data_IF_753422510855
#
_entry.id   IF_753422510855
#
_cell.length_a   1.000
_cell.length_b   1.000
_cell.length_c   1.000
_cell.angle_alpha   90.00
_cell.angle_beta   90.00
_cell.angle_gamma   90.00
#
_symmetry.space_group_name_H-M   'P 1'
#
loop_
_entity.id
_entity.type
_entity.pdbx_description
1 polymer ?
#
# COMPACT_ATOMS: atom_id res chain seq x y z
N UNK A 1 14.34 0.51 -6.98
CA UNK A 1 13.35 0.13 -5.99
C UNK A 1 12.04 -0.38 -5.68
N UNK A 2 11.55 -0.36 -6.94
CA UNK A 2 10.16 -1.04 -7.15
C UNK A 2 10.75 -2.59 -7.45
N UNK A 3 11.66 -3.03 -7.45
CA UNK A 3 11.79 -4.44 -7.85
C UNK A 3 11.06 -5.01 -9.20
N UNK A 4 11.37 -4.24 -10.08
CA UNK A 4 10.71 -4.48 -11.41
C UNK A 4 11.59 -5.68 -12.34
N UNK A 5 11.10 -6.46 -12.56
CA UNK A 5 11.68 -7.33 -13.29
C UNK A 5 12.39 -6.91 -14.74
N UNK A 6 13.35 -7.40 -15.59
CA UNK A 6 13.24 -6.70 -16.96
C UNK A 6 12.34 -6.06 -17.96
N UNK A 7 11.64 -8.22 -18.22
CA UNK A 7 10.54 -7.81 -18.96
C UNK A 7 9.12 -7.05 -18.59
N UNK A 8 8.78 -6.75 -17.24
CA UNK A 8 8.08 -5.86 -16.89
C UNK A 8 8.61 -4.34 -16.92
N UNK A 9 10.30 -3.93 -16.77
CA UNK A 9 10.41 -2.34 -17.12
C UNK A 9 10.41 -2.19 -18.58
N UNK A 10 10.79 -3.02 -19.12
CA UNK A 10 10.42 -3.60 -20.69
C UNK A 10 9.29 -2.61 -21.31
N UNK A 11 8.22 -3.64 -20.49
CA UNK A 11 7.09 -3.13 -20.82
C UNK A 11 6.41 -1.51 -20.78
N UNK A 12 7.02 -1.20 -20.12
CA UNK A 12 6.61 0.36 -19.05
C UNK A 12 7.74 0.98 -19.40
N UNK A 13 8.11 0.76 -20.48
CA UNK A 13 9.66 1.82 -20.93
C UNK A 13 10.19 2.73 -19.72
N UNK A 14 10.76 2.09 -19.08
CA UNK A 14 11.39 1.52 -17.85
C UNK A 14 13.10 1.39 -18.30
N UNK A 15 13.79 2.59 -18.58
CA UNK A 15 15.28 2.50 -19.57
C UNK A 15 16.12 2.40 -18.02
N UNK A 16 15.86 2.41 -17.04
CA UNK A 16 17.17 2.61 -15.86
C UNK A 16 16.14 2.11 -14.78
N UNK A 17 16.25 0.77 -13.89
CA UNK A 17 15.62 0.23 -13.21
C UNK A 17 16.49 0.77 -11.67
N UNK A 18 17.48 1.34 -11.51
CA UNK A 18 18.01 1.85 -10.54
C UNK A 18 17.75 3.23 -10.45
N UNK A 19 17.22 4.14 -11.21
CA UNK A 19 16.98 5.18 -11.04
C UNK A 19 15.57 5.65 -10.48
N UNK A 20 15.80 6.52 -9.05
CA UNK A 20 14.21 6.32 -8.35
C UNK A 20 12.81 6.83 -8.75
N UNK A 21 13.10 7.49 -9.65
CA UNK A 21 12.02 8.06 -10.46
C UNK A 21 10.96 6.85 -11.55
N UNK A 22 11.99 6.10 -12.36
CA UNK A 22 11.74 5.62 -13.43
C UNK A 22 11.26 4.66 -13.08
N UNK A 23 11.71 3.70 -11.67
CA UNK A 23 11.19 2.79 -10.87
C UNK A 23 9.70 2.76 -9.79
N UNK A 24 9.83 4.11 -9.41
CA UNK A 24 8.61 4.40 -8.85
C UNK A 24 7.61 4.56 -9.70
N UNK A 25 7.75 5.33 -10.89
CA UNK A 25 6.22 5.33 -12.17
C UNK A 25 6.05 3.98 -12.46
N UNK A 26 7.22 3.14 -13.11
CA UNK A 26 6.48 2.09 -13.58
C UNK A 26 6.14 0.85 -12.51
N UNK A 27 6.66 0.77 -11.39
CA UNK A 27 6.09 -0.36 -10.31
C UNK A 27 4.80 0.88 -10.12
N UNK A 28 4.16 1.70 -10.24
CA UNK A 28 2.84 2.12 -9.86
C UNK A 28 1.73 1.76 -11.13
N UNK A 29 2.12 2.28 -12.45
CA UNK A 29 1.44 1.83 -13.12
C UNK A 29 1.05 0.28 -13.21
N UNK A 30 2.91 -0.46 -13.20
CA UNK A 30 2.45 -2.00 -12.88
C UNK A 30 1.06 -2.55 -12.07
N UNK A 31 1.00 -1.86 -10.64
CA UNK A 31 0.17 -2.17 -9.89
C UNK A 31 -1.08 -1.87 -10.62
N UNK A 32 -1.03 -0.72 -10.96
CA UNK A 32 -2.87 -0.23 -11.18
C UNK A 32 -2.98 -0.87 -12.43
N UNK A 33 -1.79 -1.87 -13.20
CA UNK A 33 -2.52 -2.73 -14.61
C UNK A 33 -3.17 -3.70 -14.05
N UNK A 34 -2.34 -4.00 -12.80
CA UNK A 34 -2.79 -5.55 -11.81
C UNK A 34 -4.61 -5.41 -11.51
N UNK A 35 -4.62 -3.74 -10.64
CA UNK A 35 -5.74 -3.78 -10.16
C UNK A 35 -7.02 -3.82 -11.51
N UNK A 36 -6.31 -3.11 -12.38
CA UNK A 36 -7.55 -3.37 -13.51
C UNK A 36 -7.45 -4.85 -14.16
N UNK A 37 -6.75 -5.67 -13.94
CA UNK A 37 -6.73 -7.24 -14.30
C UNK A 37 -7.96 -7.98 -13.30
N UNK A 38 -7.85 -7.47 -11.85
CA UNK A 38 -8.48 -7.94 -10.63
C UNK A 38 -10.09 -8.40 -11.64
N UNK A 39 -10.52 -9.60 -11.34
CA UNK A 39 -12.04 -9.92 -11.63
C UNK A 39 -13.09 -8.79 -11.04
N UNK A 40 -13.90 -8.74 -11.27
CA UNK A 40 -15.05 -7.41 -11.24
C UNK A 40 -15.95 -8.02 -9.87
N UNK A 41 -15.96 -9.25 -9.60
CA UNK A 41 -16.44 -10.28 -8.63
C UNK A 41 -15.56 -9.72 -7.13
N UNK A 42 -14.64 -9.60 -7.29
CA UNK A 42 -13.71 -8.91 -5.77
C UNK A 42 -14.39 -7.41 -5.58
N UNK A 43 -14.77 -7.28 -3.98
CA UNK A 43 -14.93 -6.08 -3.63
C UNK A 43 -13.99 -4.89 -3.94
N UNK A 44 -14.84 -3.94 -4.30
CA UNK A 44 -13.51 -2.61 -4.97
C UNK A 44 -12.15 -2.33 -3.65
N UNK A 45 -12.84 -2.36 -2.50
CA UNK A 45 -11.66 -2.09 -1.19
C UNK A 45 -11.04 -3.29 -0.87
N UNK A 46 -11.48 -4.49 -1.44
CA UNK A 46 -10.23 -5.39 -1.28
C UNK A 46 -9.57 -5.73 -2.39
N UNK A 47 -9.65 -5.28 -3.87
CA UNK A 47 -8.97 -5.34 -4.85
C UNK A 47 -7.76 -4.73 -4.92
N UNK A 48 -7.13 -4.50 -4.12
CA UNK A 48 -5.73 -3.82 -4.22
C UNK A 48 -4.90 -4.99 -2.94
N UNK A 49 -5.26 -5.95 -2.67
CA UNK A 49 -5.03 -6.44 -2.05
C UNK A 49 -4.88 -7.68 -2.67
N UNK A 50 -5.66 -8.53 -3.57
CA UNK A 50 -5.37 -8.96 -4.81
C UNK A 50 -4.55 -8.01 -6.04
N UNK A 51 -4.51 -7.52 -6.27
CA UNK A 51 -3.67 -6.82 -6.97
C UNK A 51 -2.21 -6.81 -6.40
N UNK A 52 -1.68 -6.84 -5.31
CA UNK A 52 -0.45 -6.66 -4.98
C UNK A 52 -0.08 -8.16 -4.48
N UNK A 53 -0.80 -9.06 -4.36
CA UNK A 53 -0.68 -10.34 -4.70
C UNK A 53 -0.63 -10.74 -5.87
N UNK A 54 -1.16 -10.64 -7.21
CA UNK A 54 -0.63 -9.98 -8.49
C UNK A 54 0.66 -9.98 -8.86
N UNK A 55 0.95 -8.80 -8.44
CA UNK A 55 2.44 -8.03 -8.55
C UNK A 55 3.19 -8.98 -7.74
N UNK A 56 3.05 -9.85 -7.13
CA UNK A 56 4.23 -10.18 -6.59
C UNK A 56 4.74 -11.95 -7.07
N UNK A 57 3.76 -12.71 -6.94
CA UNK A 57 3.80 -13.77 -7.55
C UNK A 57 3.22 -14.13 -8.91
N UNK A 58 2.58 -12.73 -9.94
CA UNK A 58 1.80 -13.20 -10.82
C UNK A 58 0.05 -13.09 -10.68
N UNK A 59 -0.34 -13.05 -11.49
CA UNK A 59 -1.78 -12.64 -11.16
C UNK A 59 -2.49 -14.48 -12.32
N UNK A 60 -1.85 -14.91 -12.99
CA UNK A 60 -1.86 -16.46 -12.93
C UNK A 60 -2.36 -17.73 -11.63
N UNK A 61 -1.52 -17.22 -10.86
CA UNK A 61 -1.18 -17.86 -9.64
C UNK A 61 -2.05 -17.29 -8.33
N UNK A 62 -2.42 -15.90 -8.33
CA UNK A 62 -3.57 -15.38 -7.89
C UNK A 62 -4.51 -16.04 -8.37
N UNK A 63 -5.17 -16.21 -9.66
CA UNK A 63 -6.11 -17.10 -9.79
C UNK A 63 -6.60 -18.47 -9.30
N UNK A 64 -5.25 -19.33 -9.42
CA UNK A 64 -5.26 -20.49 -8.85
C UNK A 64 -5.25 -20.56 -7.54
N UNK A 65 -5.23 -19.21 -6.54
CA UNK A 65 -5.14 -19.51 -4.86
C UNK A 65 -6.89 -19.16 -4.79
N UNK A 66 -7.40 -18.02 -5.69
CA UNK A 66 -8.83 -18.00 -5.83
C UNK A 66 -9.40 -19.24 -6.00
N UNK A 67 -9.55 -20.09 -7.16
CA UNK A 67 -10.18 -21.58 -7.48
C UNK A 67 -9.77 -22.33 -6.40
N UNK A 68 -8.17 -22.04 -6.10
CA UNK A 68 -8.44 -23.18 -4.09
C UNK A 68 -9.35 -22.64 -3.31
N UNK A 69 -9.59 -21.88 -3.17
CA UNK A 69 -9.95 -21.37 -1.92
C UNK A 69 -11.98 -21.57 -2.06
N UNK A 70 -12.54 -21.59 -3.44
CA UNK A 70 -13.56 -22.14 -3.84
C UNK A 70 -14.09 -23.63 -3.79
N UNK A 71 -12.71 -24.24 -3.97
CA UNK A 71 -12.74 -26.28 -4.00
C UNK A 71 -12.89 -26.19 -2.45
N UNK A 72 -12.05 -25.42 -1.94
CA UNK A 72 -12.01 -25.63 -0.05
C UNK A 72 -13.46 -25.14 0.60
N UNK A 73 -14.39 -24.74 0.25
CA UNK A 73 -15.22 -24.05 0.75
C UNK A 73 -15.51 -22.37 0.74
N UNK A 74 -14.57 -22.12 1.12
CA UNK A 74 -14.12 -20.19 1.02
C UNK A 74 -14.13 -19.02 0.07
N UNK A 75 -14.66 -17.96 0.31
CA UNK A 75 -14.69 -17.04 -0.79
C UNK A 75 -14.15 -16.89 -1.47
N UNK A 76 -13.97 -16.96 -2.76
CA UNK A 76 -12.67 -16.68 -3.67
C UNK A 76 -12.90 -15.21 -3.94
N UNK A 77 -13.48 -14.19 -3.37
CA UNK A 77 -13.90 -13.31 -3.57
C UNK A 77 -13.54 -12.10 -2.24
N UNK A 78 -13.37 -13.63 -1.70
CA UNK A 78 -12.93 -12.03 0.26
C UNK A 78 -11.49 -12.96 -0.06
N UNK A 79 -10.26 -11.46 0.20
CA UNK A 79 -9.19 -11.50 0.89
C UNK A 79 -8.63 -11.89 2.11
N UNK A 80 -9.76 -12.00 3.18
CA UNK A 80 -9.68 -12.71 4.09
C UNK A 80 -9.26 -14.27 3.68
N UNK A 81 -10.32 -15.12 3.48
CA UNK A 81 -10.31 -16.46 2.87
C UNK A 81 -9.14 -17.15 1.96
N UNK A 82 -8.67 -15.65 0.90
CA UNK A 82 -8.01 -16.05 0.15
C UNK A 82 -6.57 -16.08 0.38
N UNK A 83 -6.25 -15.35 1.23
CA UNK A 83 -4.77 -14.89 1.89
C UNK A 83 -4.61 -16.14 2.60
N UNK A 84 -5.12 -16.96 3.55
CA UNK A 84 -5.12 -18.69 4.17
C UNK A 84 -4.56 -19.53 2.92
N UNK A 85 -5.10 -19.25 1.93
CA UNK A 85 -4.45 -20.59 0.97
C UNK A 85 -2.79 -20.08 -0.11
N UNK A 86 -2.82 -19.14 0.51
CA UNK A 86 -1.42 -18.50 -0.56
C UNK A 86 -0.28 -19.45 0.12
N UNK A 87 0.16 -19.50 1.39
CA UNK A 87 1.03 -20.82 1.39
C UNK A 87 0.85 -22.04 1.01
N UNK A 88 -0.48 -22.23 0.57
CA UNK A 88 -0.81 -23.42 0.26
C UNK A 88 -0.05 -23.92 -1.55
N UNK A 89 0.06 -22.66 -1.85
CA UNK A 89 0.22 -22.94 -3.49
C UNK A 89 1.96 -23.54 -3.57
N UNK A 90 3.13 -24.06 -2.21
CA UNK A 90 4.10 -23.93 -2.23
C UNK A 90 3.85 -25.63 -2.28
N UNK A 91 3.20 -25.94 -1.69
CA UNK A 91 3.06 -27.19 -1.15
C UNK A 91 2.43 -28.54 -2.40
N UNK A 92 2.95 -29.51 -2.31
CA UNK A 92 3.15 -30.65 -4.20
C UNK A 92 1.35 -30.92 -3.84
N UNK A 93 0.71 -31.44 -2.69
CA UNK A 93 -0.81 -31.89 -2.62
C UNK A 93 -1.57 -30.84 -3.12
N UNK A 94 -0.95 -29.41 -3.00
CA UNK A 94 -2.09 -28.53 -3.78
C UNK A 94 -1.64 -28.16 -5.31
N UNK A 95 -0.28 -27.16 -5.11
CA UNK A 95 -0.09 -26.78 -6.59
C UNK A 95 -0.04 -27.85 -7.80
N UNK A 96 -0.11 -29.13 -7.10
CA UNK A 96 -0.36 -30.24 -8.35
C UNK A 96 -1.94 -30.57 -9.20
N UNK A 97 -2.48 -29.26 -8.61
CA UNK A 97 -4.12 -29.06 -8.93
C UNK A 97 -4.44 -28.06 -9.28
N UNK A 98 -3.82 -27.30 -9.34
CA UNK A 98 -3.68 -25.82 -10.00
C UNK A 98 -3.31 -25.66 -11.57
N UNK A 99 -3.76 -24.48 -11.98
CA UNK A 99 -3.50 -24.40 -13.71
C UNK A 99 -1.65 -24.57 -14.06
N UNK A 100 -1.05 -23.70 -12.79
CA UNK A 100 -0.19 -23.13 -13.24
C UNK A 100 0.78 -23.46 -12.60
N UNK A 101 0.58 -24.63 -11.38
CA UNK A 101 1.50 -25.30 -10.44
C UNK A 101 2.10 -24.74 -9.61
N UNK A 102 3.09 -24.59 -9.07
CA UNK A 102 4.12 -24.25 -7.85
C UNK A 102 4.16 -22.78 -8.06
N UNK A 103 3.57 -22.09 -6.63
CA UNK A 103 3.98 -20.65 -6.75
C UNK A 103 4.87 -20.32 -5.02
N UNK A 104 5.68 -19.91 -5.20
CA UNK A 104 6.16 -18.83 -3.29
C UNK A 104 4.80 -17.98 -3.01
N UNK A 105 3.73 -18.55 -2.61
CA UNK A 105 2.95 -17.93 -2.19
C UNK A 105 2.36 -17.76 -0.71
N UNK A 106 3.73 -18.18 0.37
CA UNK A 106 4.26 -17.73 1.36
C UNK A 106 4.97 -16.08 1.25
N UNK A 107 5.92 -16.06 -0.10
CA UNK A 107 6.49 -14.44 0.14
C UNK A 107 5.31 -13.40 -0.56
N UNK A 108 4.05 -14.20 -1.02
CA UNK A 108 3.51 -13.22 -1.66
C UNK A 108 2.32 -13.19 -0.49
N UNK A 109 1.85 -13.72 0.50
CA UNK A 109 1.18 -13.67 2.16
C UNK A 109 2.24 -12.19 2.75
N UNK A 110 3.56 -12.64 2.42
CA UNK A 110 4.63 -11.74 3.56
C UNK A 110 4.73 -10.07 2.98
N UNK A 111 4.74 -10.35 1.83
CA UNK A 111 4.45 -9.05 0.57
C UNK A 111 3.81 -8.36 1.11
N UNK A 112 2.18 -8.97 0.66
CA UNK A 112 0.67 -8.08 1.32
C UNK A 112 0.75 -7.72 3.01
N UNK A 113 1.31 -8.48 3.60
CA UNK A 113 0.89 -7.94 5.08
C UNK A 113 1.82 -7.40 5.39
N UNK A 114 3.84 -7.40 4.66
CA UNK A 114 4.39 -6.21 5.11
C UNK A 114 3.82 -4.76 4.68
N UNK A 115 3.14 -4.93 2.83
CA UNK A 115 2.64 -3.68 2.58
C UNK A 115 1.67 -2.48 3.68
N UNK A 116 1.24 -3.60 4.10
CA UNK A 116 -0.46 -3.17 4.81
C UNK A 116 0.74 -2.87 6.28
N UNK A 117 1.53 -3.40 6.62
CA UNK A 117 1.89 -2.85 8.44
C UNK A 117 2.83 -1.20 7.81
N UNK A 118 3.22 -1.67 6.62
CA UNK A 118 3.97 -0.04 6.24
C UNK A 118 3.04 1.34 5.74
N UNK A 119 1.97 0.76 5.63
CA UNK A 119 0.63 1.73 5.04
C UNK A 119 0.01 2.16 6.34
N UNK A 120 -0.40 1.80 7.43
CA UNK A 120 -0.68 1.68 8.75
C UNK A 120 -0.14 2.51 9.29
N UNK A 121 0.84 2.15 9.17
CA UNK A 121 2.04 3.43 10.32
C UNK A 121 2.37 4.39 9.81
N UNK A 122 2.45 4.67 8.22
CA UNK A 122 2.62 5.74 7.48
C UNK A 122 1.18 6.46 7.78
N UNK A 123 0.18 6.22 7.43
CA UNK A 123 -0.95 7.13 7.91
C UNK A 123 -1.29 7.81 9.25
N UNK A 124 -0.88 6.75 10.31
CA UNK A 124 -0.78 7.12 11.47
C UNK A 124 0.15 7.64 11.87
N UNK A 125 1.59 8.46 11.21
CA UNK A 125 2.59 9.08 11.07
C UNK A 125 1.86 10.37 10.57
N UNK A 126 1.20 10.34 9.65
CA UNK A 126 1.03 11.29 9.15
C UNK A 126 -0.07 12.18 9.73
N UNK A 127 -0.99 11.16 10.60
CA UNK A 127 -2.15 12.00 11.03
C UNK A 127 -1.41 12.68 12.01
N UNK A 128 -0.41 11.78 12.83
CA UNK A 128 -0.26 12.78 14.01
C UNK A 128 0.49 13.83 13.67
N UNK A 129 1.22 13.56 12.43
CA UNK A 129 2.12 15.42 11.69
C UNK A 129 1.16 15.98 11.68
N UNK A 130 -0.71 15.54 11.07
CA UNK A 130 -1.32 16.97 11.01
C UNK A 130 -1.09 17.73 12.52
N UNK A 131 -2.00 16.26 12.97
CA UNK A 131 -2.75 17.19 14.38
C UNK A 131 -1.40 18.03 15.16
N UNK A 132 -0.33 17.99 15.48
CA UNK A 132 1.07 18.64 15.85
C UNK A 132 0.85 20.27 15.36
N UNK A 133 0.82 20.10 13.54
CA UNK A 133 0.79 21.48 12.80
C UNK A 133 -0.50 22.37 13.07
N UNK A 134 -2.18 21.42 13.31
CA UNK A 134 -3.35 22.23 13.96
C UNK A 134 -3.06 22.59 15.24
N UNK A 135 -2.38 22.24 16.15
CA UNK A 135 -2.20 22.62 17.71
C UNK A 135 -1.14 23.68 17.63
N UNK A 136 0.31 23.58 16.68
CA UNK A 136 0.99 24.21 16.59
C UNK A 136 0.47 26.26 15.79
N UNK A 137 -0.71 26.03 15.01
CA UNK A 137 -1.35 26.73 14.55
C UNK A 137 -2.67 27.74 15.50
N UNK A 138 -3.01 26.41 16.14
CA UNK A 138 -3.67 27.09 17.30
C UNK A 138 -3.28 28.30 17.83
N UNK A 139 -1.80 27.62 18.95
CA UNK A 139 -0.87 27.79 20.02
C UNK A 139 -0.56 29.49 19.36
N UNK A 140 -0.44 29.61 18.19
CA UNK A 140 0.22 30.79 17.41
C UNK A 140 -0.87 31.69 17.43
N UNK A 141 -2.12 31.23 17.12
CA UNK A 141 -3.18 32.36 17.26
C UNK A 141 -3.65 32.98 18.00
N UNK A 142 -3.54 31.81 19.39
CA UNK A 142 -4.03 32.36 21.15
C UNK A 142 -3.22 33.55 21.03
N UNK A 143 -1.65 33.30 20.63
CA UNK A 143 -0.70 33.99 21.25
C UNK A 143 -0.62 35.11 20.58
N UNK A 144 -1.51 35.10 19.15
CA UNK A 144 -1.51 36.72 18.46
C UNK A 144 -2.86 36.98 19.51
N UNK A 145 -3.55 36.39 19.73
CA UNK A 145 -5.07 37.30 20.21
C UNK A 145 -4.47 37.84 21.67
N UNK A 146 -3.70 37.22 22.64
CA UNK A 146 -3.33 37.58 23.73
C UNK A 146 -2.38 39.07 23.41
N UNK A 147 -1.67 38.65 22.43
CA UNK A 147 -0.54 40.14 22.00
C UNK A 147 -1.10 41.48 21.61
N UNK A 148 -2.45 41.34 21.08
CA UNK A 148 -3.19 42.15 20.48
C UNK A 148 -4.01 43.06 21.86
N UNK A 149 -4.16 41.94 23.38
CA UNK A 149 -5.02 42.04 24.67
C UNK A 149 -4.23 43.60 25.46
N UNK A 150 -2.66 43.53 24.69
CA UNK A 150 -1.90 44.39 25.60
C UNK A 150 -1.63 45.57 25.17
N UNK A 151 -2.26 46.89 25.34
CA UNK A 151 -1.82 47.78 24.77
C UNK A 151 -0.11 48.31 25.24
N UNK A 152 1.12 48.54 23.58
CA UNK A 152 1.78 48.62 24.22
C UNK A 152 2.18 50.28 25.20
N UNK A 153 2.59 49.90 26.16
CA UNK A 153 2.65 50.97 26.93
C UNK A 153 3.82 51.56 26.61
N UNK A 154 3.73 52.76 25.71
CA UNK A 154 4.91 53.53 25.16
C UNK A 154 5.38 53.86 26.64
N UNK A 155 7.04 53.78 26.61
CA UNK A 155 7.86 54.17 27.79
C UNK A 155 7.96 55.91 28.02
N UNK A 156 6.92 56.19 28.72
CA UNK A 156 7.18 57.65 29.42
C UNK A 156 8.51 58.01 29.52
N UNK A 157 9.15 58.97 28.49
CA UNK A 157 10.64 59.35 29.10
C UNK A 157 10.35 59.97 30.37
N UNK A 158 10.66 59.35 31.35
CA UNK A 158 10.72 60.18 32.80
C UNK A 158 12.03 61.19 32.41
N UNK A 159 11.90 62.57 31.57
CA UNK A 159 12.77 63.72 32.04
C UNK A 159 12.24 64.46 33.37
N UNK A 160 12.95 64.29 34.44
CA UNK A 160 13.32 65.30 34.94
C UNK A 160 14.20 64.60 36.36
#
# INVERSE_FOLDING_TARGET
MMMLTRNTAESLDVGDRTDPEQSIRGGSQYLQDMMAKVPQTIPEDERIWFALAAYNMGYAHMLDVRKLTARQGGNPDSWADVKLRLPMLSQKRYYTQTAYGYARGHEAYNYVENIRKYQLSLVGYLQEQEKRLAQQAEAQEAQAELAKGYPAVEPKIAMN
#
